data_IF_508647637748
#
_entry.id   IF_508647637748
#
_cell.length_a   1.000
_cell.length_b   1.000
_cell.length_c   1.000
_cell.angle_alpha   90.00
_cell.angle_beta   90.00
_cell.angle_gamma   90.00
#
_symmetry.space_group_name_H-M   'P 1'
#
loop_
_entity.id
_entity.type
_entity.pdbx_description
1 polymer ?
#
# COMPACT_ATOMS: atom_id res chain seq x y z
N UNK A 1 -11.29 10.58 -19.58
CA UNK A 1 -11.25 9.05 -19.30
C UNK A 1 -11.75 7.92 -17.83
N UNK A 2 -12.98 7.21 -17.95
CA UNK A 2 -13.25 6.99 -16.84
C UNK A 2 -12.37 5.95 -16.54
N UNK A 3 -11.60 5.78 -15.31
CA UNK A 3 -10.59 4.35 -15.00
C UNK A 3 -11.59 3.59 -14.34
N UNK A 4 -10.83 2.31 -15.16
CA UNK A 4 -11.42 0.78 -15.14
C UNK A 4 -11.40 1.03 -13.04
N UNK A 5 -12.69 0.37 -12.73
CA UNK A 5 -13.15 -0.40 -11.64
C UNK A 5 -12.66 -1.64 -11.59
N UNK A 6 -11.67 -1.94 -10.44
CA UNK A 6 -11.24 -3.62 -10.14
C UNK A 6 -12.05 -4.07 -9.04
N UNK A 7 -12.17 -5.56 -9.18
CA UNK A 7 -12.10 -5.67 -8.06
C UNK A 7 -10.99 -6.20 -6.97
N UNK A 8 -10.94 -5.96 -5.85
CA UNK A 8 -10.26 -6.25 -4.37
C UNK A 8 -10.89 -7.06 -3.65
N UNK A 9 -9.93 -7.83 -3.49
CA UNK A 9 -10.10 -9.08 -1.94
C UNK A 9 -9.90 -8.33 -0.69
N UNK A 10 -10.14 -9.38 -0.11
CA UNK A 10 -9.82 -8.76 1.65
C UNK A 10 -8.51 -8.46 1.49
N UNK A 11 -7.79 -9.05 1.53
CA UNK A 11 -5.94 -9.09 1.12
C UNK A 11 -5.40 -8.93 0.03
N UNK A 12 -4.09 -8.30 -0.34
CA UNK A 12 -3.17 -8.52 -1.20
C UNK A 12 -1.78 -8.17 -0.77
N UNK A 13 -0.68 -8.00 -1.92
CA UNK A 13 0.45 -7.62 -1.70
C UNK A 13 0.73 -6.62 -2.83
N UNK A 14 1.44 -5.09 -1.93
CA UNK A 14 1.71 -4.31 -3.04
C UNK A 14 3.34 -4.06 -2.56
N UNK A 15 3.56 -2.90 -3.51
CA UNK A 15 5.01 -2.34 -4.01
C UNK A 15 4.87 -1.00 -3.65
N UNK A 16 5.88 -0.82 -2.46
CA UNK A 16 6.02 0.83 -2.34
C UNK A 16 7.62 1.61 -2.72
N UNK A 17 7.24 1.51 -3.86
CA UNK A 17 9.03 1.81 -4.77
C UNK A 17 9.82 2.92 -4.07
N UNK A 18 9.29 3.96 -3.01
CA UNK A 18 9.84 5.52 -2.80
C UNK A 18 9.94 4.75 -1.84
N UNK A 19 9.67 4.08 -0.69
CA UNK A 19 10.54 3.58 0.21
C UNK A 19 10.92 2.19 0.49
N UNK A 20 11.23 1.72 -0.98
CA UNK A 20 11.93 0.65 -1.14
C UNK A 20 11.24 -0.73 -0.14
N UNK A 21 10.14 -0.25 -0.57
CA UNK A 21 9.42 -1.89 0.21
C UNK A 21 8.51 -2.29 -1.10
N UNK A 22 9.20 -3.49 -0.83
CA UNK A 22 8.57 -4.71 -1.78
C UNK A 22 7.41 -6.13 -1.41
N UNK A 23 6.61 -6.31 -2.26
CA UNK A 23 6.06 -7.64 -1.40
C UNK A 23 5.29 -7.54 -0.17
N UNK A 24 4.59 -6.08 0.06
CA UNK A 24 3.98 -5.65 1.71
C UNK A 24 2.75 -6.02 1.59
N UNK A 25 2.59 -7.45 2.53
CA UNK A 25 1.34 -7.79 2.65
C UNK A 25 0.29 -6.65 3.24
N UNK A 26 -0.64 -6.45 2.32
CA UNK A 26 -1.93 -5.65 2.78
C UNK A 26 -3.14 -6.24 3.00
N UNK A 27 -4.30 -5.29 3.76
CA UNK A 27 -5.49 -6.15 4.36
C UNK A 27 -6.16 -4.82 3.70
N UNK A 28 -7.22 -4.46 3.29
CA UNK A 28 -8.46 -3.72 3.14
C UNK A 28 -8.98 -3.52 4.27
N UNK A 29 -9.22 -2.06 4.59
CA UNK A 29 -10.51 -1.60 5.57
C UNK A 29 -10.94 -0.48 5.03
N UNK A 30 -12.08 -1.25 4.61
CA UNK A 30 -13.47 -0.22 4.27
C UNK A 30 -13.80 1.01 5.31
N UNK A 31 -13.39 0.50 6.39
CA UNK A 31 -14.17 1.24 7.78
C UNK A 31 -13.02 2.50 8.10
N UNK A 32 -11.78 2.77 7.68
CA UNK A 32 -10.72 3.72 7.97
C UNK A 32 -10.82 4.58 6.57
N UNK A 33 -11.04 6.10 6.92
CA UNK A 33 -11.23 7.06 6.15
C UNK A 33 -9.62 7.02 5.41
N UNK A 34 -8.22 6.73 5.72
CA UNK A 34 -7.28 6.92 4.95
C UNK A 34 -6.21 5.79 5.74
N UNK A 35 -5.66 5.12 4.39
CA UNK A 35 -4.96 4.23 4.70
C UNK A 35 -3.51 4.22 5.59
N UNK A 36 -3.21 3.48 6.41
CA UNK A 36 -2.15 3.55 7.30
C UNK A 36 -1.05 2.48 7.10
N UNK A 37 0.06 2.95 7.43
CA UNK A 37 1.44 2.27 7.94
C UNK A 37 2.16 1.86 9.50
N UNK A 38 2.39 0.66 9.53
CA UNK A 38 2.69 0.07 10.87
C UNK A 38 4.04 0.88 11.11
N UNK A 39 4.29 1.94 11.68
CA UNK A 39 5.86 2.44 11.92
C UNK A 39 6.22 2.14 13.78
N UNK A 40 7.26 1.41 14.02
CA UNK A 40 7.90 2.06 15.29
C UNK A 40 7.83 3.29 16.40
N UNK A 41 8.79 4.20 15.31
CA UNK A 41 9.42 5.56 15.82
C UNK A 41 8.99 6.21 14.67
N UNK A 42 8.41 7.12 15.11
CA UNK A 42 8.22 8.77 14.59
C UNK A 42 8.51 9.86 15.71
N UNK A 43 9.17 10.90 14.68
CA UNK A 43 9.77 11.75 15.52
C UNK A 43 10.10 12.87 14.58
N UNK A 44 9.81 14.12 15.04
CA UNK A 44 10.62 14.90 13.76
C UNK A 44 12.24 15.42 14.45
N UNK A 45 12.43 16.22 13.32
CA UNK A 45 13.75 16.12 13.83
C UNK A 45 13.77 17.92 12.64
N UNK A 46 14.69 18.77 13.99
CA UNK A 46 14.93 19.81 13.19
C UNK A 46 16.25 20.04 12.54
N UNK A 47 16.10 20.87 10.85
CA UNK A 47 17.27 20.85 10.05
C UNK A 47 17.52 22.50 9.59
N UNK A 48 17.85 23.10 10.69
CA UNK A 48 18.03 24.98 10.29
C UNK A 48 16.59 25.31 10.70
N UNK A 49 15.53 25.94 9.62
CA UNK A 49 14.81 26.21 9.11
C UNK A 49 13.52 25.29 9.17
N UNK A 50 14.03 24.23 8.52
CA UNK A 50 12.87 23.12 7.90
C UNK A 50 12.96 22.29 9.71
N UNK A 51 11.37 21.45 9.39
CA UNK A 51 11.58 20.12 10.50
C UNK A 51 11.26 18.82 8.89
N UNK A 52 11.26 17.93 9.80
CA UNK A 52 11.39 16.90 8.76
C UNK A 52 10.98 15.58 9.61
N UNK A 53 10.21 14.79 9.33
CA UNK A 53 9.62 13.40 9.95
C UNK A 53 10.35 12.16 9.77
N UNK A 54 10.67 11.97 10.88
CA UNK A 54 11.70 10.58 10.37
C UNK A 54 11.02 9.33 11.34
N UNK A 55 11.21 8.31 10.65
CA UNK A 55 10.08 7.51 10.80
C UNK A 55 10.67 5.91 10.63
N UNK A 56 10.26 4.67 11.30
CA UNK A 56 11.41 3.65 11.07
C UNK A 56 9.95 2.34 11.06
N UNK A 57 10.51 2.01 9.77
CA UNK A 57 9.62 0.89 9.34
C UNK A 57 10.26 -0.70 10.30
N UNK A 58 9.74 -1.01 10.42
CA UNK A 58 10.11 -2.69 11.40
C UNK A 58 10.49 -3.64 9.95
N UNK A 59 11.48 -4.45 10.48
CA UNK A 59 11.25 -5.88 9.25
C UNK A 59 10.21 -6.64 9.36
N UNK A 60 10.08 -7.06 8.19
CA UNK A 60 9.21 -8.06 8.17
C UNK A 60 9.78 -9.14 6.93
N UNK A 61 8.81 -10.44 6.90
CA UNK A 61 9.51 -11.13 6.04
C UNK A 61 9.63 -10.97 4.48
N UNK A 62 10.58 -10.68 4.24
CA UNK A 62 11.39 -10.26 3.09
C UNK A 62 11.62 -8.86 2.56
N UNK A 63 11.47 -8.17 3.86
CA UNK A 63 12.48 -6.65 3.62
C UNK A 63 13.08 -5.98 5.12
N UNK A 64 14.23 -5.95 5.19
CA UNK A 64 15.05 -4.90 6.56
C UNK A 64 14.05 -4.01 6.89
N UNK A 65 14.24 -3.90 8.37
CA UNK A 65 13.87 -2.72 8.90
C UNK A 65 14.71 -1.48 8.39
N UNK A 66 14.39 -0.53 7.87
CA UNK A 66 15.10 0.65 7.44
C UNK A 66 14.29 2.12 8.14
N UNK A 67 14.73 3.41 8.25
CA UNK A 67 14.60 4.65 8.89
C UNK A 67 14.11 5.38 7.54
N UNK A 68 13.41 6.49 7.72
CA UNK A 68 13.18 7.26 6.17
C UNK A 68 12.70 8.51 7.21
N UNK A 69 13.03 9.44 6.35
CA UNK A 69 13.20 10.89 6.72
C UNK A 69 12.55 11.47 5.42
N UNK A 70 11.46 12.21 5.71
CA UNK A 70 10.50 13.25 4.71
C UNK A 70 10.64 14.37 5.19
N UNK A 71 10.66 15.31 4.44
CA UNK A 71 10.21 16.90 4.41
C UNK A 71 8.30 17.17 4.03
N UNK A 72 7.93 16.17 3.48
CA UNK A 72 6.34 16.60 2.95
C UNK A 72 5.56 15.24 3.97
N UNK A 73 5.05 16.18 4.68
CA UNK A 73 4.17 15.32 5.93
C UNK A 73 3.45 16.17 6.25
N UNK A 74 2.00 16.12 7.00
CA UNK A 74 1.28 16.70 7.50
C UNK A 74 0.85 16.11 9.26
N UNK A 75 0.50 16.66 10.00
CA UNK A 75 -0.31 16.24 11.39
C UNK A 75 -1.60 15.71 11.40
N UNK A 76 -2.00 15.51 11.60
CA UNK A 76 -3.80 15.06 11.85
C UNK A 76 -3.72 14.14 13.40
N UNK A 77 -5.51 15.00 13.22
CA UNK A 77 -5.65 14.15 14.75
C UNK A 77 -6.95 12.81 14.99
N UNK A 78 -6.72 12.17 14.79
CA UNK A 78 -7.71 10.64 14.88
C UNK A 78 -8.31 10.47 16.61
N UNK A 79 -9.36 10.22 16.51
CA UNK A 79 -10.38 10.10 17.68
C UNK A 79 -10.20 8.23 17.50
N UNK A 80 -9.84 7.81 18.69
CA UNK A 80 -9.93 6.29 18.73
C UNK A 80 -11.62 5.88 18.97
N UNK A 81 -11.83 4.68 19.44
CA UNK A 81 -12.86 3.83 20.02
C UNK A 81 -13.33 4.64 21.44
N UNK A 82 -12.73 4.65 22.12
CA UNK A 82 -12.23 4.70 23.58
C UNK A 82 -12.29 6.83 23.75
N UNK A 83 -12.60 7.63 22.65
CA UNK A 83 -12.88 8.62 22.56
C UNK A 83 -11.74 9.55 22.71
N UNK A 84 -10.37 8.80 22.72
CA UNK A 84 -9.20 9.46 23.36
C UNK A 84 -8.40 10.47 21.79
N UNK A 85 -8.29 11.49 21.71
CA UNK A 85 -7.68 12.28 20.81
C UNK A 85 -6.03 11.22 20.27
N UNK A 86 -6.14 11.14 19.75
CA UNK A 86 -4.13 10.60 19.11
C UNK A 86 -3.72 11.60 17.79
N UNK A 87 -2.78 12.26 18.23
CA UNK A 87 -1.83 12.76 16.71
C UNK A 87 -1.48 11.96 15.73
N UNK A 88 -1.64 11.84 14.91
CA UNK A 88 -0.32 11.11 13.54
C UNK A 88 -0.11 12.20 12.47
N UNK A 89 1.14 11.74 12.46
CA UNK A 89 1.49 12.42 11.03
C UNK A 89 1.42 11.21 9.47
N UNK A 90 0.89 11.70 8.56
CA UNK A 90 0.62 11.87 7.52
C UNK A 90 1.87 11.90 6.48
N UNK A 91 1.96 11.04 5.47
CA UNK A 91 3.06 10.85 4.63
C UNK A 91 2.09 10.67 3.04
N UNK A 92 2.57 10.99 2.08
CA UNK A 92 1.84 10.95 0.61
C UNK A 92 3.40 9.81 0.22
N UNK A 93 2.23 8.66 -0.42
CA UNK A 93 3.46 7.61 -1.46
C UNK A 93 2.96 7.51 -2.29
N UNK A 94 3.56 6.47 -2.87
CA UNK A 94 2.97 5.41 -4.14
C UNK A 94 2.85 4.23 -3.68
N UNK A 95 2.11 3.65 -3.97
CA UNK A 95 1.54 2.51 -4.31
C UNK A 95 1.63 1.69 -5.45
N UNK A 96 1.82 0.33 -5.74
CA UNK A 96 1.73 -0.34 -6.73
C UNK A 96 0.83 -1.56 -6.65
N UNK A 97 -0.66 -1.44 -7.32
CA UNK A 97 -1.56 -2.32 -7.18
C UNK A 97 -2.37 -2.79 -8.42
N UNK A 98 -2.61 -4.16 -8.98
CA UNK A 98 -2.78 -4.42 -10.04
C UNK A 98 -2.14 -4.05 -11.20
N UNK A 99 -0.77 -3.56 -11.32
CA UNK A 99 -0.41 -2.71 -12.28
C UNK A 99 -0.56 -1.43 -12.22
N UNK A 100 -1.51 -0.59 -11.12
CA UNK A 100 -1.45 0.79 -11.58
C UNK A 100 -0.39 1.63 -9.95
N UNK A 101 0.16 2.57 -10.80
CA UNK A 101 0.66 3.35 -10.09
C UNK A 101 -0.34 4.55 -8.81
N UNK A 102 -1.07 4.08 -7.58
CA UNK A 102 -1.54 5.21 -7.29
C UNK A 102 -0.78 5.80 -5.79
N UNK A 103 -0.84 7.35 -6.09
CA UNK A 103 -0.02 8.13 -5.36
C UNK A 103 -1.48 8.18 -4.50
N UNK A 104 -1.23 7.73 -2.71
CA UNK A 104 -2.19 8.54 -1.29
C UNK A 104 -1.49 8.75 -0.79
N UNK A 105 -2.36 8.97 0.69
CA UNK A 105 -2.05 9.06 1.81
C UNK A 105 -2.18 7.96 2.66
N UNK A 106 -1.13 8.14 3.68
CA UNK A 106 -0.63 6.82 4.59
C UNK A 106 -0.52 7.59 6.12
N UNK A 107 -1.74 7.01 6.83
CA UNK A 107 -0.88 7.68 8.43
C UNK A 107 0.05 7.21 8.89
N UNK A 108 1.11 7.50 9.89
CA UNK A 108 1.73 6.47 10.22
C UNK A 108 1.58 6.23 11.76
N UNK A 109 1.10 4.93 11.70
CA UNK A 109 0.33 4.40 13.38
C UNK A 109 1.38 3.35 14.21
N UNK A 110 1.68 2.96 15.64
CA UNK A 110 2.39 2.05 16.06
C UNK A 110 1.67 0.63 15.79
N UNK A 111 1.59 -0.18 15.06
CA UNK A 111 0.35 -1.32 15.41
C UNK A 111 0.92 -2.38 15.02
N UNK A 112 1.39 -2.90 16.51
CA UNK A 112 2.35 -3.53 16.43
C UNK A 112 2.01 -4.87 16.58
N UNK A 113 0.44 -5.07 16.99
CA UNK A 113 -0.24 -5.98 17.43
C UNK A 113 -0.85 -6.88 16.87
N UNK A 114 -0.92 -6.15 14.93
CA UNK A 114 -1.24 -6.18 13.72
C UNK A 114 -0.65 -7.36 12.76
N UNK A 115 -1.45 -7.86 12.58
CA UNK A 115 -0.73 -8.74 11.33
C UNK A 115 -0.43 -8.30 10.16
N UNK A 116 -0.95 -7.20 9.34
CA UNK A 116 -0.55 -6.53 8.47
C UNK A 116 -0.31 -5.56 8.73
N UNK A 117 1.46 -4.65 8.17
CA UNK A 117 2.06 -3.39 8.03
C UNK A 117 1.12 -2.46 7.51
N UNK A 118 0.16 -2.92 6.52
CA UNK A 118 -0.24 -1.55 5.62
C UNK A 118 -1.81 -1.95 5.76
N UNK A 119 -2.93 -1.20 6.44
CA UNK A 119 -4.30 -1.02 5.87
C UNK A 119 -4.88 -0.16 4.91
N UNK A 120 -5.59 -0.62 4.24
CA UNK A 120 -6.05 0.05 2.73
C UNK A 120 -7.28 0.75 3.01
N UNK A 121 -7.62 2.14 3.51
CA UNK A 121 -8.45 2.91 3.55
C UNK A 121 -9.47 3.40 2.39
N UNK A 122 -10.32 3.84 2.35
CA UNK A 122 -11.45 4.87 1.85
C UNK A 122 -11.13 5.30 0.76
N UNK A 123 -9.97 6.17 1.15
CA UNK A 123 -9.38 6.86 0.40
C UNK A 123 -8.08 6.43 -0.93
N UNK A 124 -7.82 5.42 -0.90
CA UNK A 124 -7.14 4.76 -2.08
C UNK A 124 -8.18 3.94 -2.27
N UNK A 125 -9.41 3.29 -1.96
CA UNK A 125 -10.52 2.29 -2.89
C UNK A 125 -11.61 2.88 -3.23
N UNK A 126 -11.95 4.23 -2.93
CA UNK A 126 -12.94 5.23 -3.63
C UNK A 126 -12.66 5.36 -5.26
N UNK A 127 -13.84 4.81 -6.02
CA UNK A 127 -13.64 5.10 -7.21
C UNK A 127 -12.48 3.77 -8.17
N UNK A 128 -11.80 3.24 -7.65
CA UNK A 128 -10.72 2.27 -7.83
C UNK A 128 -10.98 0.98 -8.14
N UNK A 129 -11.62 0.74 -6.84
CA UNK A 129 -11.51 -0.69 -6.17
C UNK A 129 -13.39 -1.00 -5.90
N UNK A 130 -13.73 -2.20 -6.10
CA UNK A 130 -14.95 -3.04 -6.00
C UNK A 130 -14.47 -4.10 -4.43
N UNK A 131 -14.82 -3.99 -3.38
CA UNK A 131 -14.29 -5.21 -2.36
C UNK A 131 -15.22 -5.95 -2.13
N UNK A 132 -14.31 -7.19 -2.19
CA UNK A 132 -15.19 -8.52 -2.35
C UNK A 132 -14.11 -9.09 -0.90
N UNK A 133 -14.85 -9.09 -0.04
CA UNK A 133 -14.22 -9.78 1.09
C UNK A 133 -14.25 -11.52 1.16
N UNK A 134 -14.82 -11.91 -0.20
CA UNK A 134 -14.45 -13.38 -0.28
C UNK A 134 -13.52 -13.70 -0.78
N UNK A 135 -12.48 -13.02 -1.63
CA UNK A 135 -11.51 -13.03 -2.35
C UNK A 135 -9.74 -12.82 -1.87
N UNK A 136 -9.14 -13.00 -2.11
CA UNK A 136 -7.76 -13.53 -1.43
C UNK A 136 -6.35 -12.77 -2.86
N UNK A 137 -5.97 -11.47 -2.27
CA UNK A 137 -4.40 -11.66 -3.02
C UNK A 137 -5.02 -11.74 -4.73
N UNK A 138 -6.25 -11.22 -5.00
CA UNK A 138 -6.20 -10.93 -6.68
C UNK A 138 -4.91 -9.74 -7.40
N UNK A 139 -4.65 -9.35 -7.00
CA UNK A 139 -3.45 -8.14 -7.78
C UNK A 139 -1.74 -8.88 -8.06
N UNK A 140 -1.89 -9.82 -6.52
CA UNK A 140 -0.50 -10.82 -6.45
C UNK A 140 -1.06 -11.83 -7.48
N UNK A 141 -2.38 -12.74 -7.79
CA UNK A 141 -2.45 -13.59 -8.88
C UNK A 141 -2.47 -13.19 -10.27
N UNK A 142 -3.02 -12.13 -10.00
CA UNK A 142 -3.28 -11.01 -11.81
C UNK A 142 -1.53 -11.04 -12.06
N UNK A 143 -1.03 -10.66 -11.17
CA UNK A 143 0.50 -10.70 -11.33
C UNK A 143 1.62 -11.81 -12.08
N UNK A 144 1.13 -12.96 -11.38
CA UNK A 144 1.54 -14.37 -11.16
C UNK A 144 1.38 -14.71 -12.40
N UNK A 145 -0.10 -14.59 -13.10
CA UNK A 145 -0.20 -15.16 -14.42
C UNK A 145 0.35 -14.40 -15.77
N UNK A 146 0.30 -13.17 -15.65
CA UNK A 146 1.17 -12.32 -16.15
C UNK A 146 2.70 -13.14 -16.17
N UNK A 147 3.26 -13.06 -15.60
CA UNK A 147 4.76 -13.80 -15.07
C UNK A 147 4.85 -15.20 -16.13
N UNK A 148 4.07 -15.59 -16.18
CA UNK A 148 3.74 -16.92 -16.28
C UNK A 148 3.41 -16.89 -18.07
N UNK A 149 2.63 -15.98 -18.44
CA UNK A 149 2.29 -15.73 -20.19
C UNK A 149 3.39 -14.95 -20.60
N UNK A 150 4.33 -14.68 -19.66
CA UNK A 150 5.66 -14.35 -20.88
C UNK A 150 6.37 -15.19 -20.66
N UNK A 151 6.96 -16.30 -19.65
CA UNK A 151 7.47 -17.51 -20.36
C UNK A 151 7.12 -18.47 -20.99
N UNK A 152 5.52 -18.63 -20.55
CA UNK A 152 5.51 -19.72 -21.87
C UNK A 152 4.21 -18.98 -22.61
N UNK A 153 4.33 -18.31 -23.51
CA UNK A 153 3.05 -17.56 -24.37
C UNK A 153 2.25 -18.74 -24.95
N UNK A 154 0.88 -18.85 -24.69
CA UNK A 154 0.10 -19.55 -25.83
C UNK A 154 0.43 -19.77 -26.99
N UNK A 155 0.72 -20.61 -27.81
CA UNK A 155 1.21 -20.86 -29.22
C UNK A 155 -0.44 -20.31 -29.77
N UNK A 156 -1.53 -20.27 -29.04
CA UNK A 156 -3.11 -20.15 -30.10
C UNK A 156 -3.07 -18.52 -29.78
N UNK A 157 -2.50 -18.10 -28.97
CA UNK A 157 -2.64 -16.69 -28.66
C UNK A 157 -1.97 -15.68 -30.25
N UNK A 158 -0.97 -16.24 -30.48
CA UNK A 158 -0.68 -15.55 -31.51
C UNK A 158 -0.65 -16.14 -32.99
N UNK A 159 -1.33 -15.82 -33.73
CA UNK A 159 -2.27 -16.16 -35.12
C UNK A 159 -0.82 -15.75 -36.16
N UNK A 160 0.01 -15.55 -35.82
CA UNK A 160 1.03 -15.36 -37.14
C UNK A 160 2.23 -16.51 -37.25
N UNK A 161 1.67 -17.63 -35.81
CA UNK A 161 2.64 -18.40 -35.69
C UNK A 161 1.92 -19.83 -36.52
N UNK A 162 0.65 -20.14 -36.70
CA UNK A 162 -0.30 -20.86 -37.56
C UNK A 162 -0.59 -20.83 -38.76
N UNK A 163 0.35 -19.68 -39.29
CA UNK A 163 0.45 -19.64 -41.06
C UNK A 163 1.51 -20.37 -41.44
N UNK A 164 1.98 -21.57 -41.21
CA UNK A 164 3.26 -22.36 -41.45
C UNK A 164 2.66 -23.75 -42.37
#
# INVERSE_FOLDING_TARGET
>A
MKKKIELIGATDIVDLPELGWYKVPVRVDSGAATSSIHCAKVRLIKDGDDTRLCFYLDSKKGAPGQSFTVSDFKETVVRNSSGKEEKRYVIKTQITLFGRKIRTEFSLANRKKMSYPILLGRKLLKGRFIVDVSQKDLSSKQNAEKIRHKKNPDPEANPTLLIH
#
